data_IF_813404444864
#
_entry.id   IF_813404444864
#
_cell.length_a   1.000
_cell.length_b   1.000
_cell.length_c   1.000
_cell.angle_alpha   90.00
_cell.angle_beta   90.00
_cell.angle_gamma   90.00
#
_symmetry.space_group_name_H-M   'P 1'
#
loop_
_entity.id
_entity.type
_entity.pdbx_description
1 polymer ?
#
# COMPACT_ATOMS: atom_id res chain seq x y z
N UNK A 1 -30.47 1.10 3.73
CA UNK A 1 -29.70 0.34 2.47
C UNK A 1 -28.43 0.80 2.87
N UNK A 2 -27.70 -0.05 2.70
CA UNK A 2 -26.00 1.04 2.61
C UNK A 2 -25.41 1.24 1.23
N UNK A 3 -24.95 2.42 1.37
CA UNK A 3 -24.80 3.43 0.18
C UNK A 3 -23.59 3.06 -0.68
N UNK A 4 -24.08 2.29 -1.91
CA UNK A 4 -22.88 2.05 -3.13
C UNK A 4 -22.46 3.22 -3.64
N UNK A 5 -21.06 3.17 -3.28
CA UNK A 5 -20.63 4.36 -3.95
C UNK A 5 -19.82 3.78 -5.43
N UNK A 6 -19.84 4.52 -6.27
CA UNK A 6 -19.08 4.70 -7.82
C UNK A 6 -17.78 4.97 -8.01
N UNK A 7 -16.98 4.34 -8.65
CA UNK A 7 -15.72 4.73 -8.52
C UNK A 7 -15.58 6.19 -9.43
N UNK A 8 -16.27 6.80 -10.02
CA UNK A 8 -16.40 8.39 -10.33
C UNK A 8 -16.03 9.38 -8.59
N UNK A 9 -17.35 8.41 -7.60
CA UNK A 9 -17.60 9.74 -6.21
C UNK A 9 -16.30 8.91 -5.43
N UNK A 10 -15.53 8.23 -5.83
CA UNK A 10 -14.60 7.51 -4.80
C UNK A 10 -13.38 8.42 -5.90
N UNK A 11 -13.06 8.48 -6.72
CA UNK A 11 -11.92 9.67 -6.99
C UNK A 11 -12.30 11.17 -6.64
N UNK A 12 -13.67 11.56 -6.79
CA UNK A 12 -13.63 13.21 -6.26
C UNK A 12 -13.12 13.13 -4.78
N UNK A 13 -13.52 12.31 -4.31
CA UNK A 13 -13.57 11.90 -2.41
C UNK A 13 -12.01 11.90 -2.54
N UNK A 14 -11.33 11.15 -3.09
CA UNK A 14 -9.56 10.73 -3.04
C UNK A 14 -8.71 12.28 -3.69
N UNK A 15 -9.38 12.84 -4.56
CA UNK A 15 -8.97 14.66 -5.22
C UNK A 15 -9.51 15.37 -3.77
N UNK A 16 -10.61 15.38 -3.58
CA UNK A 16 -11.23 16.35 -2.31
C UNK A 16 -9.93 16.42 -1.03
N UNK A 17 -9.63 14.89 -0.79
CA UNK A 17 -8.17 14.92 0.34
C UNK A 17 -7.23 14.95 -0.19
N UNK A 18 -6.67 14.59 -1.44
CA UNK A 18 -5.24 15.76 -1.87
C UNK A 18 -5.35 17.11 -1.98
N UNK A 19 -6.55 17.58 -1.69
CA UNK A 19 -6.53 19.12 -1.11
C UNK A 19 -6.44 19.40 -0.24
N UNK A 20 -6.41 18.58 1.04
CA UNK A 20 -6.36 18.42 2.29
C UNK A 20 -5.18 18.53 2.72
N UNK A 21 -4.59 17.40 2.00
CA UNK A 21 -3.21 16.58 2.28
C UNK A 21 -2.29 18.25 2.21
N UNK A 22 -2.85 18.64 0.62
CA UNK A 22 -1.53 18.92 -0.15
C UNK A 22 -2.10 20.71 0.32
N UNK A 23 -3.15 21.55 1.68
CA UNK A 23 -3.72 22.74 1.43
C UNK A 23 -2.78 24.02 1.65
N UNK A 24 -1.52 23.70 2.71
CA UNK A 24 -0.17 24.67 2.69
C UNK A 24 0.49 24.63 2.00
N UNK A 25 0.57 23.74 0.98
CA UNK A 25 1.85 22.83 -0.20
C UNK A 25 1.33 23.47 -1.22
N UNK A 26 2.40 24.18 -2.25
CA UNK A 26 2.45 23.94 -3.62
C UNK A 26 2.94 22.90 -4.33
N UNK A 27 1.82 22.18 -4.38
CA UNK A 27 2.08 20.92 -4.85
C UNK A 27 2.83 20.73 -6.55
N UNK A 28 3.04 21.75 -7.49
CA UNK A 28 3.60 21.86 -8.32
C UNK A 28 5.48 22.15 -7.98
N UNK A 29 5.74 22.55 -7.26
CA UNK A 29 6.99 22.80 -6.86
C UNK A 29 7.56 21.55 -6.01
N UNK A 30 6.76 20.54 -5.43
CA UNK A 30 7.12 19.59 -4.63
C UNK A 30 7.78 18.44 -5.85
N UNK A 31 8.70 17.91 -5.23
CA UNK A 31 9.41 16.98 -5.84
C UNK A 31 8.49 15.51 -5.47
N UNK A 32 8.49 14.43 -6.15
CA UNK A 32 7.73 13.19 -5.69
C UNK A 32 7.87 12.80 -4.90
N UNK A 33 9.15 12.51 -4.19
CA UNK A 33 9.35 12.18 -2.78
C UNK A 33 8.96 12.85 -1.69
N UNK A 34 8.43 14.24 -2.05
CA UNK A 34 8.43 15.00 -1.33
C UNK A 34 6.74 14.60 -1.70
N UNK A 35 5.86 14.40 -2.60
CA UNK A 35 4.30 14.06 -2.21
C UNK A 35 4.38 13.10 -1.69
N UNK A 36 5.10 11.60 -2.09
CA UNK A 36 4.82 10.10 -1.23
C UNK A 36 4.96 10.74 0.34
N UNK A 37 6.12 11.35 0.84
CA UNK A 37 6.32 11.62 2.02
C UNK A 37 5.26 12.42 2.60
N UNK A 38 4.41 13.69 2.15
CA UNK A 38 3.35 14.29 2.68
C UNK A 38 1.89 13.01 2.76
N UNK A 39 1.84 12.43 1.79
CA UNK A 39 0.88 11.14 1.82
C UNK A 39 0.95 10.33 2.80
N UNK A 40 2.01 9.67 2.98
CA UNK A 40 2.34 8.92 3.65
C UNK A 40 2.22 9.44 5.31
N UNK A 41 2.90 10.21 5.17
CA UNK A 41 3.13 10.99 6.55
C UNK A 41 0.98 11.42 7.93
N UNK A 42 0.56 12.05 6.41
CA UNK A 42 -0.89 12.34 6.45
C UNK A 42 -1.65 10.86 6.65
N UNK A 43 -1.36 9.91 6.05
CA UNK A 43 -2.27 8.73 6.23
C UNK A 43 -1.43 7.56 7.63
N UNK A 44 -0.81 7.74 7.73
CA UNK A 44 0.15 7.36 9.18
C UNK A 44 -0.76 7.41 10.24
N UNK A 45 -1.09 8.70 10.52
CA UNK A 45 -1.66 9.52 11.30
C UNK A 45 -3.73 9.62 11.11
N UNK A 46 -4.18 9.96 9.93
CA UNK A 46 -5.79 9.95 9.95
C UNK A 46 -6.19 8.60 9.66
N UNK A 47 -5.27 6.88 9.37
CA UNK A 47 -6.25 6.02 9.46
C UNK A 47 -5.91 5.39 11.11
N UNK A 48 -7.37 4.71 11.01
CA UNK A 48 -6.87 3.28 12.33
C UNK A 48 -7.08 1.90 11.91
N UNK A 49 -6.51 1.11 12.38
CA UNK A 49 -6.01 -0.35 12.11
C UNK A 49 -7.25 -0.76 12.66
N UNK A 50 -7.83 -1.76 11.80
CA UNK A 50 -9.34 -2.71 12.33
C UNK A 50 -9.07 -4.42 12.51
N UNK A 51 -8.32 -4.17 13.91
CA UNK A 51 -8.05 -5.13 14.20
C UNK A 51 -9.66 -6.42 15.16
N UNK A 52 -10.70 -5.78 14.48
CA UNK A 52 -12.00 -6.73 14.70
C UNK A 52 -11.70 -7.58 13.32
N UNK A 53 -11.55 -7.41 12.42
CA UNK A 53 -11.73 -7.67 10.69
C UNK A 53 -10.33 -8.53 10.80
N UNK A 54 -9.26 -8.19 11.27
CA UNK A 54 -7.86 -9.05 11.15
C UNK A 54 -8.13 -10.08 11.79
N UNK A 55 -8.99 -10.54 13.41
CA UNK A 55 -9.23 -11.39 13.96
C UNK A 55 -10.01 -12.42 13.06
N UNK A 56 -10.69 -11.59 12.29
CA UNK A 56 -12.15 -12.50 11.87
C UNK A 56 -10.72 -13.55 10.61
N UNK A 57 -10.48 -12.86 9.95
CA UNK A 57 -9.35 -13.26 9.16
C UNK A 57 -8.86 -14.38 9.08
N UNK A 58 -7.96 -14.16 10.38
CA UNK A 58 -7.25 -15.28 11.44
C UNK A 58 -8.06 -16.68 11.64
N UNK A 59 -8.95 -16.02 12.19
CA UNK A 59 -10.07 -17.35 12.40
C UNK A 59 -10.23 -18.26 11.18
N UNK A 60 -10.39 -17.58 9.99
CA UNK A 60 -10.69 -18.83 8.58
C UNK A 60 -9.49 -19.25 8.98
N UNK A 61 -8.20 -18.60 8.84
CA UNK A 61 -6.53 -19.49 8.58
C UNK A 61 -6.99 -20.42 9.67
N UNK A 62 -7.33 -20.48 10.93
CA UNK A 62 -6.73 -21.46 12.06
C UNK A 62 -8.03 -22.62 12.12
N UNK A 63 -9.14 -22.41 10.72
CA UNK A 63 -10.09 -23.28 10.76
C UNK A 63 -11.60 -23.01 11.61
N UNK A 64 -11.20 -22.36 12.07
CA UNK A 64 -12.02 -21.61 13.28
C UNK A 64 -13.97 -21.24 12.60
N UNK A 65 -13.24 -20.61 11.65
CA UNK A 65 -14.81 -20.00 10.66
C UNK A 65 -14.51 -20.29 9.26
N UNK A 66 -15.31 -21.31 8.45
CA UNK A 66 -14.99 -21.85 7.52
C UNK A 66 -15.08 -20.79 5.70
N UNK A 67 -15.78 -19.74 6.39
CA UNK A 67 -15.48 -18.71 5.13
C UNK A 67 -16.14 -17.43 5.57
N UNK A 68 -15.30 -16.57 5.29
CA UNK A 68 -15.74 -14.94 5.66
C UNK A 68 -16.01 -14.33 4.36
N UNK A 69 -16.83 -14.45 3.28
CA UNK A 69 -17.52 -13.51 2.22
C UNK A 69 -16.71 -12.07 1.99
N UNK A 70 -15.49 -12.38 1.51
CA UNK A 70 -14.63 -10.74 2.04
C UNK A 70 -14.71 -9.92 0.42
N UNK A 71 -15.20 -8.81 0.50
CA UNK A 71 -15.71 -7.93 -0.53
C UNK A 71 -14.48 -6.93 -0.67
N UNK A 72 -13.36 -6.87 -1.42
CA UNK A 72 -12.11 -6.45 -1.38
C UNK A 72 -12.53 -4.57 -1.39
N UNK A 73 -13.34 -4.50 -2.87
CA UNK A 73 -14.07 -2.84 -2.99
C UNK A 73 -14.29 -2.57 -1.78
N UNK A 74 -15.48 -3.51 -1.73
CA UNK A 74 -16.56 -2.70 -0.16
C UNK A 74 -15.59 -2.79 0.76
N UNK A 75 -14.07 -3.26 1.31
CA UNK A 75 -13.16 -2.82 2.25
C UNK A 75 -12.22 -1.78 1.94
N UNK A 76 -12.00 -1.56 0.55
CA UNK A 76 -11.28 -0.27 0.26
C UNK A 76 -12.23 0.94 0.37
N UNK A 77 -13.46 1.19 -0.07
CA UNK A 77 -14.21 1.73 0.14
C UNK A 77 -13.94 2.19 1.47
N UNK A 78 -15.06 1.31 2.19
CA UNK A 78 -15.07 1.74 3.64
C UNK A 78 -13.68 2.08 4.24
N UNK A 79 -11.92 1.81 4.21
CA UNK A 79 -11.36 2.38 4.43
C UNK A 79 -10.91 3.77 4.43
N UNK A 80 -11.18 4.05 2.89
CA UNK A 80 -11.53 5.70 2.15
C UNK A 80 -12.68 6.73 3.22
N UNK A 81 -13.79 5.76 3.83
CA UNK A 81 -15.08 6.86 4.14
C UNK A 81 -14.67 6.59 5.66
N UNK A 82 -14.43 5.95 5.86
CA UNK A 82 -14.15 5.50 7.45
C UNK A 82 -12.89 5.88 7.95
N UNK A 83 -11.95 6.05 7.46
CA UNK A 83 -10.69 5.89 7.70
C UNK A 83 -10.46 4.86 8.70
N UNK A 84 -10.65 3.88 8.35
CA UNK A 84 -10.40 1.90 9.24
C UNK A 84 -10.49 1.01 8.65
N UNK A 85 -8.97 0.52 8.59
CA UNK A 85 -9.04 -0.37 7.56
C UNK A 85 -7.70 -1.48 7.82
N UNK A 86 -7.39 -3.00 7.38
CA UNK A 86 -6.11 -3.55 7.19
C UNK A 86 -5.35 -3.19 6.18
N UNK A 87 -4.34 -4.06 6.16
CA UNK A 87 -3.19 -4.15 5.58
C UNK A 87 -3.45 -3.18 4.03
N UNK A 88 -4.11 -4.66 3.54
CA UNK A 88 -4.62 -4.38 2.60
C UNK A 88 -5.35 -3.49 1.67
N UNK A 89 -6.60 -3.16 2.07
CA UNK A 89 -7.40 -1.93 1.95
C UNK A 89 -6.29 -0.91 2.56
N UNK A 90 -5.51 -0.58 3.22
CA UNK A 90 -4.59 1.04 3.71
C UNK A 90 -3.77 1.11 2.69
N UNK A 91 -3.05 -0.10 2.01
CA UNK A 91 -2.13 -0.07 1.11
C UNK A 91 -2.41 0.47 -0.38
N UNK A 92 -3.62 -0.37 -0.64
CA UNK A 92 -4.38 0.22 -2.02
C UNK A 92 -4.87 1.86 -1.81
N UNK A 93 -5.11 2.37 -0.70
CA UNK A 93 -5.81 3.89 -0.55
C UNK A 93 -5.00 4.25 -0.85
N UNK A 94 -3.76 4.35 0.29
CA UNK A 94 -2.15 4.73 -0.05
C UNK A 94 -1.95 5.05 -1.29
N UNK A 95 -2.15 3.68 -2.73
CA UNK A 95 -1.29 3.51 -3.83
C UNK A 95 -2.29 4.45 -4.58
N UNK A 96 -3.70 4.90 -4.20
CA UNK A 96 -4.77 5.81 -5.54
C UNK A 96 -4.37 6.70 -5.38
N UNK A 97 -3.64 7.57 -3.64
CA UNK A 97 -3.23 8.98 -3.50
C UNK A 97 -1.87 9.40 -4.48
N UNK A 98 -1.64 8.01 -4.16
CA UNK A 98 -0.30 8.49 -5.12
C UNK A 98 -0.27 8.74 -6.47
N UNK A 99 -1.17 7.49 -7.10
CA UNK A 99 -1.17 7.94 -8.66
C UNK A 99 -1.90 8.88 -9.08
N UNK A 100 -2.63 9.53 -8.23
CA UNK A 100 -3.56 10.61 -8.78
C UNK A 100 -2.30 11.78 -8.47
N UNK A 101 -1.81 11.64 -7.59
CA UNK A 101 -0.24 13.00 -8.10
C UNK A 101 1.07 12.46 -8.94
N UNK A 102 0.50 11.45 -9.77
CA UNK A 102 1.30 10.72 -10.90
C UNK A 102 2.61 9.94 -10.37
N UNK A 103 2.96 9.34 -9.31
CA UNK A 103 3.39 8.57 -8.45
C UNK A 103 3.11 7.17 -9.04
N UNK A 104 4.22 6.81 -9.61
CA UNK A 104 3.60 4.74 -9.40
C UNK A 104 4.24 4.13 -8.16
N UNK A 105 3.13 3.33 -7.68
CA UNK A 105 3.25 2.20 -6.67
C UNK A 105 2.30 0.89 -6.99
N UNK A 106 3.17 0.17 -6.52
CA UNK A 106 1.99 -1.47 -6.51
C UNK A 106 2.26 -2.11 -4.96
N UNK A 107 0.84 -2.60 -5.44
CA UNK A 107 0.70 -3.56 -3.71
C UNK A 107 1.05 -4.66 -3.75
N UNK A 108 1.95 -5.08 -2.75
CA UNK A 108 2.77 -6.36 -2.61
C UNK A 108 2.40 -7.00 -1.53
N UNK A 109 2.59 -8.17 -1.78
CA UNK A 109 1.81 -9.17 -0.35
C UNK A 109 3.31 -10.12 0.11
N UNK A 110 3.60 -10.01 1.28
CA UNK A 110 4.40 -10.95 2.01
C UNK A 110 4.44 -11.58 2.89
N UNK A 111 5.05 -12.63 3.51
CA UNK A 111 5.11 -12.94 4.97
C UNK A 111 5.97 -12.29 5.66
N UNK A 112 5.32 -11.32 7.00
CA UNK A 112 5.65 -10.83 7.54
C UNK A 112 6.39 -11.42 8.77
N UNK A 113 6.07 -12.98 9.07
CA UNK A 113 6.08 -13.66 10.19
C UNK A 113 5.07 -13.54 11.25
N UNK A 114 3.90 -12.57 10.97
CA UNK A 114 2.79 -12.94 11.31
C UNK A 114 2.11 -13.88 10.88
N UNK A 115 0.85 -14.38 11.38
CA UNK A 115 -0.32 -15.92 11.37
C UNK A 115 -1.12 -15.18 10.24
N UNK A 116 -1.22 -13.91 9.61
CA UNK A 116 -1.66 -13.51 8.51
C UNK A 116 -0.70 -12.63 7.29
N UNK A 117 -0.92 -13.36 5.88
CA UNK A 117 0.13 -12.66 5.38
C UNK A 117 -0.01 -11.07 5.00
N UNK A 118 0.51 -10.28 5.11
CA UNK A 118 0.97 -8.62 5.31
C UNK A 118 1.01 -7.68 3.63
N UNK A 119 0.57 -7.31 3.67
CA UNK A 119 0.15 -6.27 2.14
C UNK A 119 0.87 -4.76 2.39
N UNK A 120 1.95 -4.48 1.69
CA UNK A 120 2.45 -3.05 1.35
C UNK A 120 3.06 -2.76 0.11
N UNK A 121 3.40 -1.18 -0.09
CA UNK A 121 3.86 -0.57 -1.26
C UNK A 121 5.23 -0.74 -1.61
N UNK A 122 5.36 -1.17 -2.61
CA UNK A 122 6.49 -0.33 -3.14
C UNK A 122 6.16 0.45 -4.62
N UNK A 123 6.78 1.46 -4.38
CA UNK A 123 6.80 3.12 -5.38
C UNK A 123 7.80 2.85 -6.14
N UNK A 124 7.91 3.41 -7.44
CA UNK A 124 8.92 3.66 -8.52
C UNK A 124 9.33 5.20 -8.41
N UNK A 125 10.58 5.27 -7.70
CA UNK A 125 11.31 6.65 -7.94
C UNK A 125 11.58 7.28 -9.64
N UNK A 126 11.09 8.35 -9.47
CA UNK A 126 10.80 8.67 -11.22
C UNK A 126 11.82 9.04 -11.94
N UNK A 127 12.89 9.30 -11.11
CA UNK A 127 14.43 10.09 -12.00
C UNK A 127 14.79 8.81 -12.43
N UNK A 128 15.27 7.12 -11.44
CA UNK A 128 16.24 6.42 -11.06
C UNK A 128 15.52 5.30 -11.68
N UNK A 129 14.48 4.96 -12.20
CA UNK A 129 13.62 3.84 -12.43
C UNK A 129 13.53 2.77 -11.03
N UNK A 130 14.01 2.99 -10.01
CA UNK A 130 14.30 2.07 -9.13
C UNK A 130 12.97 1.90 -8.03
N UNK A 131 12.83 1.09 -7.32
CA UNK A 131 11.80 0.76 -6.40
C UNK A 131 12.11 0.86 -4.94
N UNK A 132 11.34 1.33 -4.20
CA UNK A 132 11.79 1.00 -2.31
C UNK A 132 10.37 0.64 -2.17
N UNK A 133 9.95 0.46 -0.57
CA UNK A 133 9.15 0.21 0.06
C UNK A 133 8.51 1.06 1.14
N UNK A 134 7.24 1.32 0.89
CA UNK A 134 6.79 1.72 2.00
C UNK A 134 5.79 1.47 3.06
N UNK A 135 5.58 1.15 3.78
CA UNK A 135 4.68 0.15 4.77
C UNK A 135 4.01 1.03 5.63
N UNK A 136 3.29 2.16 5.37
CA UNK A 136 2.11 2.77 6.39
C UNK A 136 1.57 1.92 7.78
N UNK A 137 1.10 0.78 7.44
CA UNK A 137 0.35 0.04 8.31
C UNK A 137 1.10 0.01 9.42
N UNK A 138 2.59 -0.52 9.32
CA UNK A 138 3.50 -1.34 10.44
C UNK A 138 3.69 0.08 11.19
N UNK A 139 3.66 1.08 10.76
CA UNK A 139 3.79 2.86 11.83
C UNK A 139 2.34 2.96 12.43
N UNK A 140 1.00 2.39 11.79
CA UNK A 140 -0.12 2.58 12.52
C UNK A 140 -0.23 1.08 13.52
N UNK A 141 -0.12 0.31 13.24
CA UNK A 141 0.08 -0.94 14.58
C UNK A 141 1.45 -0.53 15.41
N UNK A 142 2.18 0.52 15.38
CA UNK A 142 3.18 1.18 16.28
C UNK A 142 4.24 -0.37 16.36
N UNK A 143 4.96 -0.98 14.93
CA UNK A 143 6.11 -1.56 14.91
C UNK A 143 7.30 -0.93 14.60
N UNK A 144 6.56 0.31 14.19
CA UNK A 144 8.21 1.42 14.75
C UNK A 144 7.84 2.43 14.07
N UNK A 145 8.85 3.60 13.71
CA UNK A 145 8.57 4.90 13.51
C UNK A 145 8.61 5.47 11.83
N UNK A 146 7.73 6.06 11.53
CA UNK A 146 7.68 6.47 10.36
C UNK A 146 8.88 6.69 9.18
N UNK A 147 10.18 6.61 9.84
CA UNK A 147 11.65 6.73 9.36
C UNK A 147 11.76 5.23 9.08
N UNK A 148 11.42 4.35 9.85
CA UNK A 148 11.70 2.83 10.04
C UNK A 148 10.72 1.99 8.54
N UNK A 149 9.60 2.95 8.11
CA UNK A 149 8.65 2.00 7.27
C UNK A 149 8.59 2.78 6.11
N UNK A 150 9.06 3.43 5.72
CA UNK A 150 9.06 4.90 5.18
C UNK A 150 10.31 4.89 3.92
N UNK A 151 10.22 4.82 2.34
CA UNK A 151 11.27 4.67 1.50
C UNK A 151 12.36 3.72 1.86
N UNK A 152 12.03 2.27 2.09
CA UNK A 152 13.27 1.50 2.45
C UNK A 152 13.75 0.26 1.42
N UNK A 153 14.77 -0.14 1.47
CA UNK A 153 15.50 -0.73 1.00
C UNK A 153 14.87 -2.23 1.20
N UNK A 154 15.78 -3.20 0.35
CA UNK A 154 15.22 -5.00 0.54
C UNK A 154 16.05 -5.34 1.53
N UNK A 155 16.94 -4.69 2.34
CA UNK A 155 17.59 -5.23 3.43
C UNK A 155 17.27 -5.14 4.54
N UNK A 156 16.22 -3.63 4.31
CA UNK A 156 15.87 -3.42 5.71
C UNK A 156 14.53 -3.91 5.60
N UNK A 157 13.95 -4.45 4.73
CA UNK A 157 12.50 -5.34 4.21
C UNK A 157 12.66 -6.78 5.21
N UNK A 158 13.77 -7.25 4.90
CA UNK A 158 14.21 -8.39 5.62
C UNK A 158 14.89 -8.52 6.85
N UNK A 159 15.38 -7.14 7.45
CA UNK A 159 15.47 -6.81 9.07
C UNK A 159 13.81 -6.74 9.19
N UNK A 160 13.07 -6.19 8.73
CA UNK A 160 11.36 -6.23 9.31
C UNK A 160 10.76 -7.49 8.84
N UNK A 161 11.34 -8.54 8.92
CA UNK A 161 11.14 -9.94 8.57
C UNK A 161 9.81 -10.07 6.86
N UNK A 162 9.98 -9.22 6.59
CA UNK A 162 8.82 -9.09 5.44
C UNK A 162 9.57 -10.35 4.31
N UNK A 163 8.79 -10.74 3.71
CA UNK A 163 9.69 -11.82 2.34
C UNK A 163 10.67 -12.54 2.54
N UNK A 164 10.92 -13.06 4.00
CA UNK A 164 11.80 -14.05 4.43
C UNK A 164 11.43 -15.38 3.87
N UNK A 165 10.17 -15.79 3.69
CA UNK A 165 9.60 -16.73 2.89
C UNK A 165 9.05 -16.82 1.99
N UNK A 166 8.63 -17.97 1.51
CA UNK A 166 7.94 -17.98 0.05
C UNK A 166 6.23 -18.31 0.90
N UNK A 167 5.34 -17.59 -0.25
CA UNK A 167 4.16 -17.41 0.35
C UNK A 167 3.72 -19.12 -0.53
N UNK A 168 3.22 -19.85 0.12
CA UNK A 168 3.30 -21.22 -0.47
C UNK A 168 2.33 -21.48 -1.78
N UNK A 169 1.15 -20.76 -1.94
CA UNK A 169 0.42 -20.74 -3.09
C UNK A 169 1.04 -20.18 -4.55
N UNK A 170 2.31 -19.59 -4.21
CA UNK A 170 2.61 -18.51 -5.24
C UNK A 170 4.61 -18.83 -5.34
N UNK A 171 5.09 -19.80 -5.04
CA UNK A 171 6.50 -20.21 -4.54
C UNK A 171 7.81 -18.76 -5.03
N UNK A 172 6.85 -17.33 -4.17
CA UNK A 172 7.69 -16.26 -4.67
C UNK A 172 7.79 -15.02 -3.05
N UNK A 173 8.39 -14.82 -2.24
CA UNK A 173 8.52 -14.19 -1.06
C UNK A 173 7.82 -12.77 -1.32
N UNK A 174 7.56 -12.34 -2.38
CA UNK A 174 7.20 -11.17 -2.65
C UNK A 174 5.87 -11.59 -3.84
N UNK A 175 4.72 -11.06 -4.08
CA UNK A 175 3.82 -11.24 -5.08
C UNK A 175 3.05 -9.65 -4.93
N UNK A 176 2.02 -9.66 -6.52
CA UNK A 176 1.11 -8.71 -6.46
C UNK A 176 -0.08 -9.54 -7.14
N UNK A 177 -1.29 -9.39 -6.29
CA UNK A 177 -2.37 -10.40 -6.35
C UNK A 177 -2.74 -9.67 -7.70
N UNK A 178 -3.01 -10.28 -8.77
CA UNK A 178 -3.61 -9.85 -10.00
C UNK A 178 -5.18 -9.04 -9.96
N UNK A 179 -5.86 -9.69 -9.29
CA UNK A 179 -7.62 -9.31 -8.59
C UNK A 179 -7.27 -8.16 -7.67
N UNK A 180 -6.36 -8.20 -6.93
CA UNK A 180 -5.78 -6.63 -5.87
C UNK A 180 -5.17 -5.95 -6.91
N UNK A 181 -5.01 -5.83 -7.88
CA UNK A 181 -5.09 -4.58 -8.72
C UNK A 181 -6.21 -4.03 -9.01
N UNK A 182 -7.03 -3.60 -7.59
CA UNK A 182 -7.61 -2.60 -7.46
C UNK A 182 -7.38 -0.74 -8.46
N UNK A 183 -7.71 -0.97 -9.78
CA UNK A 183 -7.00 -0.53 -10.76
C UNK A 183 -7.55 0.44 -10.90
N UNK A 184 -5.77 1.50 -10.65
CA UNK A 184 -5.17 1.91 -12.00
C UNK A 184 -6.57 2.70 -13.00
N UNK A 185 -7.64 2.50 -12.92
CA UNK A 185 -8.41 3.32 -14.15
C UNK A 185 -8.58 4.26 -13.21
N UNK A 186 -7.98 5.50 -13.28
CA UNK A 186 -8.45 6.94 -13.26
C UNK A 186 -8.03 7.44 -14.54
N UNK A 187 -7.12 6.86 -15.58
CA UNK A 187 -7.21 7.08 -16.92
C UNK A 187 -6.29 6.75 -18.07
N UNK A 188 -6.00 5.38 -17.53
CA UNK A 188 -4.69 4.77 -18.45
C UNK A 188 -5.46 3.30 -19.19
N UNK A 189 -5.57 2.35 -20.45
CA UNK A 189 -5.81 1.49 -20.41
C UNK A 189 -4.68 0.09 -20.55
N UNK A 190 -3.73 0.61 -20.18
CA UNK A 190 -2.50 0.06 -20.04
C UNK A 190 -2.32 -1.06 -19.14
N UNK A 191 -2.52 -2.27 -19.00
CA UNK A 191 -2.25 -3.54 -17.81
C UNK A 191 -1.11 -4.19 -18.38
N UNK A 192 -0.07 -3.28 -17.46
CA UNK A 192 1.56 -4.22 -18.31
C UNK A 192 1.78 -5.79 -18.43
N UNK A 193 1.39 -6.33 -19.45
CA UNK A 193 1.59 -7.33 -20.01
C UNK A 193 1.91 -8.66 -19.26
N UNK A 194 3.05 -7.96 -18.00
CA UNK A 194 4.64 -8.74 -17.74
C UNK A 194 4.04 -8.89 -16.19
N UNK A 195 2.52 -8.37 -15.14
CA UNK A 195 2.63 -8.26 -13.68
C UNK A 195 3.12 -9.04 -13.41
N UNK A 196 3.68 -10.28 -13.54
CA UNK A 196 3.53 -11.66 -12.16
C UNK A 196 5.04 -12.08 -12.41
N UNK A 197 6.17 -11.05 -12.74
CA UNK A 197 7.62 -11.01 -12.21
C UNK A 197 7.64 -9.63 -11.40
N UNK A 198 8.05 -9.34 -9.77
CA UNK A 198 7.91 -9.06 -9.04
C UNK A 198 9.66 -8.52 -9.34
N UNK A 199 9.81 -7.31 -9.29
CA UNK A 199 10.88 -6.52 -9.72
C UNK A 199 11.93 -6.72 -8.56
N UNK A 200 12.13 -7.62 -8.08
CA UNK A 200 13.37 -7.70 -7.26
C UNK A 200 14.70 -7.20 -7.37
N UNK A 201 15.24 -6.97 -8.68
CA UNK A 201 16.43 -6.30 -9.27
C UNK A 201 16.76 -4.94 -9.60
N UNK A 202 15.26 -4.50 -9.15
CA UNK A 202 15.45 -3.07 -9.33
C UNK A 202 14.70 -2.54 -8.25
N UNK A 203 14.88 -3.16 -6.80
CA UNK A 203 14.68 -2.86 -5.61
C UNK A 203 15.89 -1.77 -5.23
N UNK A 204 16.43 -0.77 -4.98
CA UNK A 204 17.73 -0.08 -4.49
C UNK A 204 17.69 -0.64 -3.32
N UNK A 205 19.46 -0.93 -3.39
CA UNK A 205 19.99 -1.39 -2.38
C UNK A 205 20.83 0.31 -1.70
N UNK A 206 20.10 0.47 -0.33
CA UNK A 206 20.44 2.06 -0.51
C UNK A 206 21.68 1.96 0.42
N UNK A 207 23.34 2.18 -0.26
CA UNK A 207 24.54 2.61 0.25
C UNK A 207 24.82 3.19 -0.82
N UNK A 208 23.64 4.23 -1.94
CA UNK A 208 24.33 5.68 -2.50
C UNK A 208 23.60 6.84 -1.39
N UNK A 209 25.01 7.22 -0.89
CA UNK A 209 25.03 8.45 0.05
C UNK A 209 24.17 9.04 -0.69
N UNK A 210 23.19 10.04 0.57
CA UNK A 210 22.55 11.01 0.01
C UNK A 210 23.63 12.17 0.42
N UNK A 211 23.38 12.68 -0.91
CA UNK A 211 24.34 14.24 -1.16
C UNK A 211 23.02 15.05 -0.63
N UNK A 212 23.06 15.90 -0.02
CA UNK A 212 22.31 16.82 0.83
C UNK A 212 22.58 17.98 -0.39
#
# INVERSE_FOLDING_TARGET
>A
MEKTYTWNEIREKLIQELKIIFANENINTLTDYEKRKIIFDYLSQKISYDYNKLKAIRNIKLGIVKRIDRNLRKELIDTIILKKGICNSISQYYKLLLELVGIKSYCVVCDDGTEVNHQLNIVEDSITGYYSFDDITSVIVKRGSKEDYFDYNLETAYNHSQGLKNIEAYDQPWFVIPDELIYYYVNRNDVPDNLQEFPINKIVKSNQTKTI
#
